data_IF_993829010077
#
_entry.id   IF_993829010077
#
_cell.length_a   1.000
_cell.length_b   1.000
_cell.length_c   1.000
_cell.angle_alpha   90.00
_cell.angle_beta   90.00
_cell.angle_gamma   90.00
#
_symmetry.space_group_name_H-M   'P 1'
#
loop_
_entity.id
_entity.type
_entity.pdbx_description
1 polymer ?
#
# COMPACT_ATOMS: atom_id res chain seq x y z
N UNK A 1 -40.82 -17.74 -17.91
CA UNK A 1 -40.37 -16.67 -18.67
C UNK A 1 -38.88 -17.19 -19.54
N UNK A 2 -38.99 -17.52 -21.07
CA UNK A 2 -37.54 -17.76 -21.49
C UNK A 2 -37.17 -16.57 -21.64
N UNK A 3 -35.89 -16.75 -20.91
CA UNK A 3 -34.70 -15.08 -21.94
C UNK A 3 -33.99 -15.77 -23.20
N UNK A 4 -34.43 -14.91 -23.96
CA UNK A 4 -33.92 -14.84 -25.73
C UNK A 4 -32.84 -14.01 -25.90
N UNK A 5 -31.79 -14.67 -25.92
CA UNK A 5 -30.02 -14.02 -26.09
C UNK A 5 -30.24 -13.37 -27.63
N UNK A 6 -29.84 -12.01 -27.65
CA UNK A 6 -30.36 -11.65 -28.75
C UNK A 6 -28.97 -12.23 -29.62
N UNK A 7 -29.00 -12.38 -30.91
CA UNK A 7 -27.72 -12.53 -32.16
C UNK A 7 -26.43 -11.69 -31.91
N UNK A 8 -25.61 -12.03 -31.93
CA UNK A 8 -24.28 -11.24 -31.64
C UNK A 8 -23.74 -10.94 -33.34
N UNK A 9 -23.99 -9.02 -33.26
CA UNK A 9 -23.52 -8.74 -34.70
C UNK A 9 -22.32 -8.84 -34.98
N UNK A 10 -21.63 -9.58 -36.02
CA UNK A 10 -20.55 -10.00 -36.42
C UNK A 10 -20.04 -8.28 -37.21
N UNK A 11 -18.87 -7.42 -36.91
CA UNK A 11 -18.67 -6.17 -37.29
C UNK A 11 -17.89 -6.50 -38.64
N UNK A 12 -17.60 -6.37 -39.53
CA UNK A 12 -16.72 -6.47 -40.79
C UNK A 12 -15.21 -5.89 -40.29
N UNK A 13 -14.39 -6.91 -40.54
CA UNK A 13 -12.82 -6.20 -40.46
C UNK A 13 -12.59 -5.49 -41.98
N UNK A 14 -12.10 -4.44 -41.94
CA UNK A 14 -12.10 -3.54 -43.13
C UNK A 14 -10.18 -3.26 -42.77
N UNK A 15 -9.41 -3.66 -43.87
CA UNK A 15 -8.59 -3.42 -44.57
C UNK A 15 -6.97 -3.91 -44.24
N UNK A 16 -6.31 -4.29 -45.50
CA UNK A 16 -4.94 -4.57 -45.70
C UNK A 16 -4.10 -3.09 -45.71
N UNK A 17 -3.67 -3.28 -44.60
CA UNK A 17 -2.50 -1.90 -44.38
C UNK A 17 -1.38 -2.36 -45.12
N UNK A 18 -1.40 -1.83 -46.40
CA UNK A 18 0.12 -1.90 -46.94
C UNK A 18 1.19 -1.12 -46.57
N UNK A 19 1.79 -1.75 -46.26
CA UNK A 19 3.21 -1.40 -45.61
C UNK A 19 4.10 -1.14 -46.41
N UNK A 20 4.00 0.22 -46.91
CA UNK A 20 5.21 1.34 -47.64
C UNK A 20 6.22 1.07 -46.81
N UNK A 21 7.64 0.92 -47.25
CA UNK A 21 8.90 0.80 -47.01
C UNK A 21 9.22 2.19 -47.29
N UNK A 22 9.17 3.34 -46.36
CA UNK A 22 9.92 4.29 -46.07
C UNK A 22 11.57 3.96 -46.06
N UNK A 23 12.05 5.29 -45.59
CA UNK A 23 13.52 4.95 -46.32
C UNK A 23 14.31 5.11 -45.13
N UNK A 24 15.06 3.87 -45.03
CA UNK A 24 15.72 3.19 -44.36
C UNK A 24 17.25 4.19 -43.83
N UNK A 25 16.41 4.88 -42.65
CA UNK A 25 17.75 5.89 -41.42
C UNK A 25 18.64 4.60 -41.21
N UNK A 26 19.86 5.08 -41.42
CA UNK A 26 21.04 4.32 -41.19
C UNK A 26 21.43 5.51 -39.82
N UNK A 27 20.75 5.25 -38.81
CA UNK A 27 21.33 5.14 -37.53
C UNK A 27 23.32 4.96 -37.68
N UNK A 28 23.59 6.11 -37.36
CA UNK A 28 25.62 5.57 -37.15
C UNK A 28 25.40 4.85 -36.04
N UNK A 29 26.68 3.62 -36.32
CA UNK A 29 26.36 2.74 -34.79
C UNK A 29 27.06 2.97 -33.70
N UNK A 30 27.79 4.23 -33.81
CA UNK A 30 28.31 5.29 -32.67
C UNK A 30 27.51 5.52 -31.85
N UNK A 31 26.30 5.83 -32.07
CA UNK A 31 25.35 6.08 -30.41
C UNK A 31 24.71 5.33 -29.81
N UNK A 32 24.87 4.06 -30.16
CA UNK A 32 24.02 2.58 -29.73
C UNK A 32 24.94 2.00 -27.99
N UNK A 33 26.17 2.66 -27.96
CA UNK A 33 26.97 2.38 -26.83
C UNK A 33 26.49 3.22 -25.50
N UNK A 34 26.69 4.14 -26.16
CA UNK A 34 26.35 5.46 -24.89
C UNK A 34 24.82 5.64 -24.69
N UNK A 35 23.48 4.87 -25.64
CA UNK A 35 21.97 4.80 -25.35
C UNK A 35 21.72 3.83 -24.46
N UNK A 36 22.68 2.49 -24.70
CA UNK A 36 22.76 1.59 -23.60
C UNK A 36 22.85 1.66 -22.53
N UNK A 37 24.40 2.33 -22.18
CA UNK A 37 25.24 2.60 -21.07
C UNK A 37 24.05 3.46 -19.91
N UNK A 38 23.14 4.56 -20.96
CA UNK A 38 22.34 5.02 -20.34
C UNK A 38 20.92 4.47 -19.30
N UNK A 39 20.48 3.81 -20.37
CA UNK A 39 19.52 2.89 -19.62
C UNK A 39 19.66 1.83 -18.86
N UNK A 40 21.13 1.44 -18.58
CA UNK A 40 21.42 0.49 -17.71
C UNK A 40 21.41 0.83 -16.36
N UNK A 41 21.76 2.38 -16.43
CA UNK A 41 22.37 3.32 -15.22
C UNK A 41 21.34 3.54 -14.61
N UNK A 42 19.92 3.71 -15.67
CA UNK A 42 18.64 4.20 -14.67
C UNK A 42 17.99 2.75 -14.77
N UNK A 43 18.26 1.71 -14.40
CA UNK A 43 17.75 0.63 -14.30
C UNK A 43 18.42 -0.14 -12.84
N UNK A 44 19.55 0.56 -12.68
CA UNK A 44 20.64 0.46 -11.65
C UNK A 44 19.92 1.02 -10.52
N UNK A 45 19.32 2.12 -10.80
CA UNK A 45 19.90 3.01 -10.13
C UNK A 45 17.81 3.12 -8.88
N UNK A 46 16.90 1.59 -9.59
CA UNK A 46 15.55 1.54 -9.26
C UNK A 46 15.72 0.81 -7.84
N UNK A 47 16.30 1.67 -6.69
CA UNK A 47 16.67 1.19 -5.03
C UNK A 47 15.02 0.72 -4.84
N UNK A 48 14.85 -0.67 -4.26
CA UNK A 48 13.68 -1.19 -3.53
C UNK A 48 13.31 0.16 -2.66
N UNK A 49 11.70 0.48 -3.08
CA UNK A 49 11.42 1.15 -1.96
C UNK A 49 10.94 0.52 -1.10
N UNK A 50 11.89 0.22 -0.15
CA UNK A 50 11.56 -0.50 1.19
C UNK A 50 10.54 0.98 2.62
N UNK A 51 9.43 0.15 2.48
CA UNK A 51 8.54 1.36 3.78
C UNK A 51 9.46 1.03 4.87
N UNK A 52 10.25 1.92 5.59
CA UNK A 52 11.13 2.18 6.57
C UNK A 52 10.23 2.11 8.03
N UNK A 53 9.46 1.09 8.24
CA UNK A 53 8.89 0.92 9.58
C UNK A 53 9.43 1.26 11.02
N UNK A 54 9.01 2.57 11.15
CA UNK A 54 9.40 3.40 12.48
C UNK A 54 8.76 2.91 13.80
N UNK A 55 9.36 2.46 14.79
CA UNK A 55 8.34 1.78 15.97
C UNK A 55 7.86 3.04 16.78
N UNK A 56 6.43 2.86 17.03
CA UNK A 56 6.47 4.37 18.18
C UNK A 56 6.27 3.34 19.30
N UNK A 57 7.25 4.44 20.50
CA UNK A 57 7.85 3.97 21.59
C UNK A 57 6.20 4.55 22.80
N UNK A 58 5.30 3.88 22.56
CA UNK A 58 4.25 4.26 23.71
C UNK A 58 3.88 2.89 24.14
N UNK A 59 3.88 3.14 25.38
CA UNK A 59 3.59 2.05 26.78
C UNK A 59 4.71 1.03 26.55
N UNK A 60 5.53 0.94 27.48
CA UNK A 60 6.27 -0.56 27.77
C UNK A 60 5.43 -1.96 28.38
N UNK A 61 4.31 -2.03 28.41
CA UNK A 61 3.06 -2.92 28.75
C UNK A 61 2.90 -3.77 27.52
N UNK A 62 2.79 -3.20 26.67
CA UNK A 62 2.75 -3.27 25.17
C UNK A 62 4.03 -4.26 24.51
N UNK A 63 4.94 -3.72 24.77
CA UNK A 63 6.01 -4.51 24.41
C UNK A 63 6.14 -5.95 24.63
N UNK A 64 5.78 -6.23 25.80
CA UNK A 64 5.97 -8.31 25.32
C UNK A 64 5.01 -8.74 24.68
N UNK A 65 4.31 -8.08 24.14
CA UNK A 65 3.10 -8.68 23.56
C UNK A 65 3.05 -8.27 21.66
N UNK A 66 3.03 -7.04 21.44
CA UNK A 66 3.12 -6.55 20.23
C UNK A 66 4.41 -5.15 20.27
N UNK A 67 4.32 -5.06 18.88
CA UNK A 67 5.32 -3.47 18.55
C UNK A 67 4.40 -3.19 17.50
N UNK A 68 4.03 -1.65 17.57
CA UNK A 68 3.23 -0.74 16.90
C UNK A 68 4.50 0.52 16.19
N UNK A 69 4.10 -0.09 14.68
CA UNK A 69 5.04 0.68 14.00
C UNK A 69 4.05 1.47 13.14
N UNK A 70 5.36 2.79 12.63
CA UNK A 70 4.42 3.35 11.23
C UNK A 70 5.16 3.27 10.18
N UNK A 71 4.34 3.97 8.55
CA UNK A 71 5.19 4.07 7.72
C UNK A 71 5.38 5.50 7.17
N UNK A 72 5.93 6.23 8.05
CA UNK A 72 6.03 8.13 7.67
C UNK A 72 6.28 8.43 6.51
N UNK A 73 6.36 7.47 5.22
CA UNK A 73 6.27 7.90 3.83
C UNK A 73 5.17 7.76 3.58
N UNK A 74 4.20 6.91 4.07
CA UNK A 74 2.64 7.33 3.61
C UNK A 74 1.93 7.92 4.46
N UNK A 75 2.23 9.14 5.00
CA UNK A 75 1.48 9.93 5.48
C UNK A 75 1.12 10.65 4.10
N UNK A 76 -0.37 10.82 3.85
CA UNK A 76 -0.79 11.79 3.13
C UNK A 76 -1.55 13.01 3.66
N UNK A 77 -1.48 13.83 3.45
CA UNK A 77 -2.16 14.72 4.19
C UNK A 77 -3.29 15.60 3.26
N UNK A 78 -4.35 16.06 3.37
CA UNK A 78 -5.34 16.63 2.74
C UNK A 78 -6.50 17.10 3.82
N UNK A 79 -6.32 18.39 3.96
CA UNK A 79 -6.66 19.80 4.46
C UNK A 79 -6.42 19.44 6.45
N UNK A 80 -7.39 19.38 6.84
CA UNK A 80 -7.19 18.35 8.25
C UNK A 80 -7.12 17.30 8.45
N UNK A 81 -7.32 16.23 6.97
CA UNK A 81 -7.24 14.81 7.00
C UNK A 81 -6.11 14.35 6.76
N UNK A 82 -5.74 13.21 7.45
CA UNK A 82 -4.25 12.13 7.19
C UNK A 82 -4.34 10.93 7.12
N UNK A 83 -4.52 10.77 6.26
CA UNK A 83 -3.60 9.49 6.11
C UNK A 83 -2.88 8.80 6.37
N UNK A 84 -2.22 7.22 7.17
CA UNK A 84 -1.49 6.73 7.70
C UNK A 84 -1.59 5.26 7.01
N UNK A 85 -0.15 4.55 7.05
CA UNK A 85 -0.01 2.97 6.99
C UNK A 85 0.60 2.95 8.80
N UNK A 86 0.38 1.59 9.58
CA UNK A 86 0.77 1.32 10.47
C UNK A 86 0.71 -0.33 10.54
N UNK A 87 1.98 -0.63 11.05
CA UNK A 87 2.02 -1.90 11.26
C UNK A 87 1.58 -2.62 13.07
N UNK A 88 1.23 -3.50 12.85
CA UNK A 88 1.33 -4.11 14.20
C UNK A 88 1.90 -5.67 14.40
N UNK A 89 3.20 -5.72 14.99
CA UNK A 89 3.85 -6.89 14.94
C UNK A 89 3.91 -8.12 16.48
N UNK A 90 3.57 -8.95 16.51
CA UNK A 90 3.05 -9.92 17.53
C UNK A 90 4.17 -10.71 17.67
N UNK A 91 4.18 -10.08 18.88
CA UNK A 91 5.56 -11.31 19.14
C UNK A 91 5.14 -12.61 19.15
N UNK A 92 3.80 -13.01 20.00
CA UNK A 92 3.44 -14.53 19.28
C UNK A 92 2.16 -14.48 18.42
N UNK A 93 1.75 -15.87 17.91
CA UNK A 93 0.58 -15.55 16.37
C UNK A 93 -0.89 -15.29 17.42
N UNK A 94 -1.31 -14.93 16.45
CA UNK A 94 -2.80 -14.44 16.57
C UNK A 94 -4.10 -15.07 16.12
N UNK A 95 -5.28 -15.06 16.35
CA UNK A 95 -6.03 -15.57 16.45
C UNK A 95 -6.22 -17.33 16.63
N UNK A 96 -7.42 -18.00 15.85
CA UNK A 96 -7.57 -19.43 16.52
C UNK A 96 -7.36 -20.22 15.45
N UNK A 97 -8.14 -21.36 14.70
CA UNK A 97 -7.20 -22.41 14.00
C UNK A 97 -7.23 -21.65 12.90
N UNK A 98 -6.17 -22.46 12.00
CA UNK A 98 -5.85 -22.20 10.09
C UNK A 98 -7.36 -22.22 9.94
N UNK A 99 -7.94 -21.18 8.81
CA UNK A 99 -6.73 -19.96 8.30
C UNK A 99 -6.82 -18.48 8.78
N UNK A 100 -7.47 -18.50 10.12
CA UNK A 100 -7.89 -17.06 10.74
C UNK A 100 -6.13 -16.89 11.70
N UNK A 101 -5.27 -17.34 11.37
CA UNK A 101 -4.01 -17.24 12.34
C UNK A 101 -2.98 -15.76 11.82
N UNK A 102 -1.90 -15.44 12.01
CA UNK A 102 -1.67 -14.46 11.35
C UNK A 102 -0.40 -14.09 12.50
N UNK A 103 0.56 -13.16 12.35
CA UNK A 103 1.37 -12.76 13.20
C UNK A 103 1.95 -10.87 12.98
N UNK A 104 0.89 -10.35 12.18
CA UNK A 104 1.02 -9.08 11.90
C UNK A 104 -0.12 -8.65 11.42
N UNK A 105 -0.26 -6.95 11.63
CA UNK A 105 -1.32 -7.05 11.00
C UNK A 105 -0.86 -5.14 10.32
N UNK A 106 -1.28 -5.16 8.51
CA UNK A 106 -1.17 -3.94 8.49
C UNK A 106 -2.47 -3.34 8.39
N UNK A 107 -2.52 -1.59 8.58
CA UNK A 107 -3.92 -1.51 8.91
C UNK A 107 -3.62 0.47 8.32
N UNK A 108 -4.78 0.58 7.78
CA UNK A 108 -4.82 2.05 7.05
C UNK A 108 -5.77 2.77 7.97
N UNK A 109 -5.19 4.06 8.68
CA UNK A 109 -6.27 4.71 9.49
C UNK A 109 -6.22 5.98 8.76
N UNK A 110 -7.39 6.81 8.66
CA UNK A 110 -7.54 8.51 8.94
C UNK A 110 -7.74 9.12 9.80
N UNK A 111 -7.14 10.17 10.43
CA UNK A 111 -6.87 10.72 11.48
C UNK A 111 -7.31 12.26 10.74
N UNK A 112 -8.23 12.52 11.72
CA UNK A 112 -8.64 13.80 11.76
C UNK A 112 -8.34 15.21 13.07
N UNK A 113 -7.20 15.91 12.33
CA UNK A 113 -6.31 16.57 13.49
C UNK A 113 -6.75 17.94 13.59
N UNK A 114 -7.47 18.18 13.37
CA UNK A 114 -9.31 19.46 13.97
C UNK A 114 -10.01 18.59 15.09
N UNK A 115 -10.68 17.83 15.20
CA UNK A 115 -11.21 17.04 15.67
C UNK A 115 -10.91 16.04 16.88
N UNK A 116 -9.75 15.86 16.78
CA UNK A 116 -8.79 14.46 17.77
C UNK A 116 -9.74 13.03 17.16
N UNK A 117 -9.86 12.47 16.13
CA UNK A 117 -10.93 11.41 16.00
C UNK A 117 -9.98 10.76 14.91
N UNK A 118 -10.42 9.68 14.85
CA UNK A 118 -9.61 8.76 13.60
C UNK A 118 -10.67 7.28 13.52
N UNK A 119 -10.38 6.79 11.81
CA UNK A 119 -11.21 5.69 12.18
C UNK A 119 -10.24 4.61 10.89
N UNK A 120 -10.17 3.77 10.97
CA UNK A 120 -10.12 2.22 9.87
C UNK A 120 -10.26 2.53 8.38
N UNK A 121 -9.68 2.73 7.61
CA UNK A 121 -9.67 2.03 6.16
C UNK A 121 -9.84 1.09 5.66
N UNK A 122 -8.48 0.40 6.11
CA UNK A 122 -8.36 -0.51 5.68
C UNK A 122 -7.28 -1.50 6.56
N UNK A 123 -7.31 -2.97 6.45
CA UNK A 123 -6.83 -3.91 7.39
C UNK A 123 -6.13 -5.33 6.46
N UNK A 124 -5.63 -6.08 6.54
CA UNK A 124 -5.15 -6.67 6.22
C UNK A 124 -4.39 -7.67 7.25
N UNK A 125 -4.42 -9.31 7.48
CA UNK A 125 -3.51 -9.70 8.30
C UNK A 125 -2.66 -10.52 7.65
N UNK A 126 -1.47 -10.91 8.13
CA UNK A 126 -0.31 -11.89 7.87
C UNK A 126 -0.13 -13.12 8.36
N UNK A 127 0.63 -13.55 7.63
CA UNK A 127 1.15 -14.74 8.43
C UNK A 127 2.75 -14.82 9.40
N UNK A 128 3.20 -14.07 8.54
CA UNK A 128 4.28 -13.97 9.18
C UNK A 128 4.68 -12.26 9.59
N UNK A 129 5.70 -12.06 10.42
CA UNK A 129 6.22 -10.85 11.18
C UNK A 129 5.90 -9.70 10.08
N UNK A 130 6.46 -8.90 10.48
CA UNK A 130 6.71 -7.56 9.75
C UNK A 130 6.05 -7.58 8.46
N UNK A 131 4.58 -8.01 8.33
CA UNK A 131 3.26 -8.12 7.63
C UNK A 131 4.13 -8.90 5.95
N UNK A 132 4.72 -10.06 6.11
CA UNK A 132 5.17 -10.70 5.31
C UNK A 132 4.22 -11.75 5.15
N UNK A 133 4.73 -12.83 3.89
CA UNK A 133 4.29 -14.33 4.08
C UNK A 133 2.42 -13.94 3.43
N UNK A 134 1.75 -14.78 3.08
CA UNK A 134 0.81 -14.85 2.72
C UNK A 134 -0.38 -14.23 3.35
N UNK A 135 -1.58 -12.79 2.91
CA UNK A 135 -2.87 -12.50 3.44
C UNK A 135 -3.75 -13.65 3.85
N UNK A 136 -3.95 -13.27 5.67
CA UNK A 136 -4.93 -14.46 6.47
C UNK A 136 -6.49 -14.00 5.83
N UNK A 137 -6.23 -12.82 5.88
CA UNK A 137 -7.64 -11.74 6.04
C UNK A 137 -7.50 -10.47 6.10
N UNK A 138 -8.35 -9.70 5.09
CA UNK A 138 -8.51 -8.27 4.58
C UNK A 138 -9.72 -7.77 4.73
N UNK A 139 -9.53 -6.37 5.39
CA UNK A 139 -11.08 -5.57 5.78
C UNK A 139 -10.79 -4.32 4.23
N UNK A 140 -11.69 -3.78 3.99
CA UNK A 140 -11.69 -2.76 3.09
C UNK A 140 -12.87 -2.23 3.78
N UNK A 141 -13.19 -0.92 4.61
CA UNK A 141 -14.23 -0.71 4.57
C UNK A 141 -14.14 0.81 5.12
N UNK A 142 -15.10 1.81 4.55
CA UNK A 142 -14.82 3.28 5.96
C UNK A 142 -15.50 3.41 7.09
N UNK A 143 -14.62 2.83 8.25
CA UNK A 143 -15.05 2.84 9.58
C UNK A 143 -15.49 3.95 10.42
N UNK A 144 -16.39 3.95 10.99
CA UNK A 144 -16.95 5.19 12.08
C UNK A 144 -16.14 5.98 12.45
N UNK A 145 -16.27 6.92 12.66
CA UNK A 145 -15.39 7.80 13.75
C UNK A 145 -15.43 8.01 14.74
N UNK A 146 -13.73 7.81 15.48
CA UNK A 146 -14.17 7.67 17.19
C UNK A 146 -13.04 8.26 17.54
N UNK A 147 -13.00 8.96 18.66
CA UNK A 147 -12.22 9.99 19.00
C UNK A 147 -11.01 9.26 19.89
N UNK A 148 -9.45 10.12 19.70
CA UNK A 148 -8.53 9.81 19.99
C UNK A 148 -8.64 9.82 22.06
N UNK A 149 -8.35 8.70 22.37
CA UNK A 149 -8.44 8.81 23.96
C UNK A 149 -6.98 8.85 24.18
N UNK A 150 -6.84 9.60 25.22
CA UNK A 150 -5.43 9.77 25.80
C UNK A 150 -4.53 9.02 26.22
N UNK A 151 -3.60 9.37 26.50
CA UNK A 151 -2.95 7.98 26.52
C UNK A 151 -2.85 7.28 25.93
N UNK A 152 -3.46 6.75 25.31
CA UNK A 152 -3.63 5.80 23.88
C UNK A 152 -2.46 5.55 22.80
N UNK A 153 -2.06 4.39 22.68
CA UNK A 153 -1.30 3.92 21.33
C UNK A 153 -1.80 5.18 20.32
N UNK A 154 -3.09 5.08 19.88
CA UNK A 154 -4.10 5.57 18.99
C UNK A 154 -2.86 7.33 19.26
N UNK A 155 -3.24 8.31 20.15
CA UNK A 155 -2.77 9.48 20.62
C UNK A 155 -1.57 9.30 19.51
N UNK A 156 -0.76 8.64 20.45
CA UNK A 156 1.06 8.60 19.95
C UNK A 156 0.79 8.42 18.15
N UNK A 157 0.03 8.06 17.58
CA UNK A 157 -0.11 7.30 16.40
C UNK A 157 -0.63 9.03 15.58
N UNK A 158 -1.75 9.42 16.52
CA UNK A 158 -2.65 10.68 15.95
C UNK A 158 -1.38 11.90 16.02
N UNK A 159 -0.65 11.88 17.28
CA UNK A 159 0.31 13.37 16.99
C UNK A 159 1.66 12.50 15.90
N UNK A 160 2.04 11.42 15.77
CA UNK A 160 3.06 11.53 14.48
C UNK A 160 2.14 11.89 13.13
N UNK A 161 0.77 11.56 12.70
CA UNK A 161 -0.03 11.81 11.97
C UNK A 161 0.25 13.45 11.72
N UNK A 162 -0.76 14.07 12.75
CA UNK A 162 -0.57 15.26 12.71
C UNK A 162 0.24 16.32 12.84
N UNK A 163 1.17 15.93 13.33
CA UNK A 163 2.51 16.92 14.01
C UNK A 163 3.63 16.88 12.74
N UNK A 164 3.44 16.21 11.61
CA UNK A 164 4.49 16.15 10.82
C UNK A 164 4.25 17.05 10.07
N UNK A 165 4.67 17.93 9.67
CA UNK A 165 4.64 19.18 8.92
C UNK A 165 5.39 18.79 7.59
#
# INVERSE_FOLDING_TARGET
MPFTIPPYRRFPVPYSVTCNAGPSLKLPLAYSWGFWLLITLLVLSSGSVHAEWVAVEKNNELAGIMTVYVDPDSIRRKGNLVKMWQLIDFKTMQGGRSPSRFSSTKIQKEFDCAEERLRLLALTNFWGNMGTGEPSAAYVEGGNWVAVEPDSINQALWEVACNKQ
#
